data_IF_537940939359
#
_entry.id   IF_537940939359
#
_cell.length_a   1.000
_cell.length_b   1.000
_cell.length_c   1.000
_cell.angle_alpha   90.00
_cell.angle_beta   90.00
_cell.angle_gamma   90.00
#
_symmetry.space_group_name_H-M   'P 1'
#
loop_
_entity.id
_entity.type
_entity.pdbx_description
1 polymer ?
#
# COMPACT_ATOMS: atom_id res chain seq x y z
N UNK A 1 2.95 10.77 11.96
CA UNK A 1 3.35 10.11 12.61
C UNK A 1 2.16 9.50 12.92
N UNK A 2 1.45 7.78 12.11
CA UNK A 2 -0.06 7.62 12.36
C UNK A 2 -0.50 7.87 13.91
N UNK A 3 -1.90 8.05 13.92
CA UNK A 3 -2.47 8.75 15.19
C UNK A 3 -3.00 7.37 15.53
N UNK A 4 -2.78 5.96 15.83
CA UNK A 4 -3.30 5.05 16.42
C UNK A 4 -4.15 4.96 17.29
N UNK A 5 -4.92 6.34 18.24
CA UNK A 5 -5.85 6.23 18.42
C UNK A 5 -7.09 6.48 18.11
N UNK A 6 -7.24 6.56 16.41
CA UNK A 6 -7.97 7.34 15.36
C UNK A 6 -8.63 5.48 14.80
N UNK A 7 -10.17 5.17 15.42
CA UNK A 7 -11.00 4.30 15.01
C UNK A 7 -11.68 4.42 13.80
N UNK A 8 -11.58 3.83 12.49
CA UNK A 8 -12.80 4.12 11.48
C UNK A 8 -14.13 2.81 12.05
N UNK A 9 -14.97 3.75 12.20
CA UNK A 9 -16.04 3.09 12.19
C UNK A 9 -16.90 2.66 10.54
N UNK A 10 -18.06 1.63 10.22
CA UNK A 10 -18.69 1.48 9.07
C UNK A 10 -19.60 3.35 8.62
N UNK A 11 -19.91 3.43 9.90
CA UNK A 11 -21.13 4.59 9.53
C UNK A 11 -20.24 5.95 9.59
N UNK A 12 -18.51 6.09 9.52
CA UNK A 12 -17.58 6.98 8.93
C UNK A 12 -17.21 7.28 7.97
N UNK A 13 -17.88 6.43 6.93
CA UNK A 13 -16.99 6.10 5.65
C UNK A 13 -17.98 6.46 4.59
N UNK A 14 -17.94 6.46 3.39
CA UNK A 14 -18.66 6.74 2.32
C UNK A 14 -17.97 6.67 0.95
N UNK A 15 -18.77 6.14 -0.12
CA UNK A 15 -17.97 6.32 -1.26
C UNK A 15 -17.54 7.49 -1.93
N UNK A 16 -16.61 7.77 -2.15
CA UNK A 16 -15.47 8.79 -2.50
C UNK A 16 -14.88 9.09 -1.83
N UNK A 17 -15.06 8.46 0.10
CA UNK A 17 -13.93 9.10 0.92
C UNK A 17 -12.67 8.48 0.74
N UNK A 18 -11.71 9.36 0.49
CA UNK A 18 -10.18 9.75 0.09
C UNK A 18 -9.53 9.03 1.65
N UNK A 19 -8.74 8.22 1.38
CA UNK A 19 -7.93 7.77 2.38
C UNK A 19 -6.66 8.65 3.06
N UNK A 20 -5.83 9.54 3.78
CA UNK A 20 -4.87 9.76 3.89
C UNK A 20 -3.77 9.25 3.07
N UNK A 21 -3.40 10.21 2.41
CA UNK A 21 -1.67 9.51 1.69
C UNK A 21 -0.18 9.43 2.61
N UNK A 22 0.13 8.21 2.33
CA UNK A 22 1.14 7.83 2.93
C UNK A 22 2.69 7.59 2.10
N UNK A 23 3.52 8.84 2.31
CA UNK A 23 4.77 9.03 1.65
C UNK A 23 5.85 7.92 2.48
N UNK A 24 6.58 7.40 1.14
CA UNK A 24 7.67 6.42 1.41
C UNK A 24 8.90 6.89 1.13
N UNK A 25 9.81 6.98 1.65
CA UNK A 25 11.19 7.32 1.29
C UNK A 25 12.27 6.25 0.97
N UNK A 26 12.29 5.59 -0.32
CA UNK A 26 13.05 4.59 -0.87
C UNK A 26 14.56 5.36 -0.44
N UNK A 27 15.34 4.92 0.74
CA UNK A 27 17.02 5.13 1.11
C UNK A 27 17.40 3.36 0.68
N UNK A 28 18.36 3.65 0.40
CA UNK A 28 18.99 2.52 0.28
C UNK A 28 19.59 1.15 1.15
N UNK A 29 19.25 2.15 2.39
CA UNK A 29 18.95 1.49 3.54
C UNK A 29 18.19 0.48 3.98
N UNK A 30 16.59 1.10 3.86
CA UNK A 30 15.51 0.64 3.95
C UNK A 30 15.38 -0.84 3.01
N UNK A 31 15.84 -0.18 1.38
CA UNK A 31 15.48 -0.90 0.38
C UNK A 31 16.44 -2.61 0.79
N UNK A 32 17.49 -2.57 1.40
CA UNK A 32 18.20 -3.62 1.81
C UNK A 32 17.87 -4.45 2.47
N UNK A 33 17.22 -3.33 3.78
CA UNK A 33 16.64 -4.56 5.53
C UNK A 33 15.40 -4.86 4.52
N UNK A 34 14.74 -4.46 3.85
CA UNK A 34 13.17 -5.00 3.57
C UNK A 34 13.32 -5.96 2.49
N UNK A 35 14.37 -6.13 1.77
CA UNK A 35 14.57 -7.42 0.51
C UNK A 35 15.69 -8.13 1.43
N UNK A 36 15.79 -8.36 2.38
CA UNK A 36 17.00 -9.37 3.39
C UNK A 36 15.38 -9.82 4.53
N UNK A 37 14.35 -8.53 4.94
CA UNK A 37 13.64 -9.27 5.76
C UNK A 37 12.79 -10.27 4.89
N UNK A 38 12.54 -9.84 3.84
CA UNK A 38 11.39 -10.53 2.83
C UNK A 38 12.51 -11.98 2.69
N UNK A 39 13.59 -12.11 2.71
CA UNK A 39 14.35 -13.43 1.78
C UNK A 39 14.55 -12.99 0.71
N UNK A 40 14.40 -11.83 0.18
CA UNK A 40 14.57 -11.29 -2.10
C UNK A 40 16.04 -11.10 -2.12
N UNK A 41 16.51 -11.99 -1.96
CA UNK A 41 18.23 -11.89 -2.20
C UNK A 41 18.42 -11.51 -3.80
N UNK A 42 17.05 -11.17 -4.61
CA UNK A 42 17.77 -10.70 -5.90
C UNK A 42 18.55 -9.33 -5.78
N UNK A 43 19.66 -9.54 -6.46
CA UNK A 43 20.72 -8.23 -6.32
C UNK A 43 19.65 -7.23 -7.32
N UNK A 44 18.84 -7.17 -7.95
CA UNK A 44 17.83 -6.11 -8.38
C UNK A 44 17.28 -5.06 -7.67
N UNK A 45 17.26 -5.40 -6.29
CA UNK A 45 16.83 -4.83 -4.75
C UNK A 45 18.30 -3.86 -4.08
N UNK A 46 19.46 -4.07 -4.43
CA UNK A 46 20.51 -3.37 -3.91
C UNK A 46 22.17 -3.61 -4.70
N UNK A 47 21.34 -3.75 -5.52
CA UNK A 47 22.85 -3.44 -6.36
C UNK A 47 22.30 -2.76 -8.05
N UNK A 48 22.82 -1.24 -7.87
CA UNK A 48 22.30 -0.49 -9.15
C UNK A 48 22.92 -1.51 -10.85
N UNK A 49 24.00 -1.38 -11.30
CA UNK A 49 24.56 -2.40 -12.47
C UNK A 49 23.64 -3.81 -12.77
N UNK A 50 23.46 -4.25 -11.59
CA UNK A 50 22.78 -5.29 -12.41
C UNK A 50 21.30 -4.84 -12.59
N UNK A 51 20.42 -4.09 -12.05
CA UNK A 51 19.21 -3.85 -12.20
C UNK A 51 19.42 -3.02 -13.64
N UNK A 52 20.28 -2.10 -14.13
CA UNK A 52 20.14 -1.38 -15.38
C UNK A 52 20.58 -2.68 -16.27
N UNK A 53 21.52 -3.71 -16.10
CA UNK A 53 21.73 -4.77 -17.06
C UNK A 53 20.47 -5.48 -17.17
N UNK A 54 19.70 -5.52 -16.58
CA UNK A 54 17.92 -6.22 -16.56
C UNK A 54 17.27 -5.35 -17.61
N UNK A 55 17.27 -4.09 -17.55
CA UNK A 55 16.51 -2.58 -17.92
C UNK A 55 15.71 -1.95 -17.14
N UNK A 56 16.06 -2.22 -16.06
CA UNK A 56 15.45 -1.02 -15.04
C UNK A 56 16.67 0.05 -14.85
N UNK A 57 16.14 1.21 -14.84
CA UNK A 57 16.67 2.62 -14.40
C UNK A 57 17.90 2.59 -13.25
N UNK A 58 17.48 1.80 -12.06
CA UNK A 58 18.00 1.85 -10.75
C UNK A 58 17.86 0.89 -10.06
N UNK A 59 18.39 0.23 -9.17
CA UNK A 59 17.74 -0.50 -8.08
C UNK A 59 16.31 -0.06 -7.49
N UNK A 60 15.59 -1.13 -7.66
CA UNK A 60 14.14 -0.80 -7.68
C UNK A 60 13.62 -1.45 -6.06
N UNK A 61 12.13 -1.54 -5.92
CA UNK A 61 11.56 -2.16 -4.73
C UNK A 61 11.17 -3.10 -4.99
N UNK A 62 10.83 -4.45 -4.70
CA UNK A 62 9.97 -5.72 -4.72
C UNK A 62 8.69 -5.79 -4.22
N UNK A 63 7.64 -6.53 -5.32
CA UNK A 63 6.05 -6.29 -4.88
C UNK A 63 6.02 -6.49 -3.51
N UNK A 64 6.68 -7.50 -2.64
CA UNK A 64 6.33 -7.39 -1.26
C UNK A 64 6.57 -6.03 -0.22
N UNK A 65 7.78 -5.58 -0.50
CA UNK A 65 7.61 -3.97 -0.27
C UNK A 65 6.39 -3.11 -0.24
N UNK A 66 5.56 -3.22 -2.14
CA UNK A 66 4.62 -2.30 -2.07
C UNK A 66 3.34 -2.75 -1.40
N UNK A 67 3.08 -3.84 -1.21
CA UNK A 67 2.30 -4.63 -0.83
C UNK A 67 2.30 -4.14 0.65
N UNK A 68 3.56 -4.15 1.85
CA UNK A 68 3.74 -3.78 2.82
C UNK A 68 3.19 -2.23 2.72
N UNK A 69 3.57 -1.24 1.87
CA UNK A 69 2.74 0.37 1.67
C UNK A 69 1.63 0.18 2.15
N UNK A 70 1.26 -0.99 0.71
CA UNK A 70 -0.62 -0.61 1.11
C UNK A 70 -1.29 -1.28 2.46
N UNK A 71 -0.65 -2.20 2.72
CA UNK A 71 -1.06 -2.38 4.07
C UNK A 71 -0.74 -1.23 5.32
N UNK A 72 0.35 -0.59 5.07
CA UNK A 72 0.38 0.52 5.88
C UNK A 72 -0.46 1.44 6.06
N UNK A 73 -0.67 2.05 4.65
CA UNK A 73 -1.51 3.14 4.07
C UNK A 73 -2.73 2.69 4.59
N UNK A 74 -3.30 1.33 4.51
CA UNK A 74 -5.10 1.11 4.61
C UNK A 74 -5.16 0.57 6.02
N UNK A 75 -4.44 -0.33 6.83
CA UNK A 75 -4.05 0.20 8.34
C UNK A 75 -4.83 1.31 9.19
N UNK A 76 -3.59 2.33 8.57
CA UNK A 76 -3.45 3.23 9.20
C UNK A 76 -5.20 4.05 9.09
N UNK A 77 -5.76 4.39 7.95
CA UNK A 77 -6.87 4.99 7.85
C UNK A 77 -8.01 3.82 8.25
N UNK A 78 -7.84 2.39 8.50
CA UNK A 78 -8.95 1.98 9.34
C UNK A 78 -9.03 1.57 10.74
N UNK A 79 -8.03 1.83 11.36
CA UNK A 79 -7.59 2.20 12.33
C UNK A 79 -7.30 0.62 12.86
N UNK A 80 -7.09 0.22 14.82
CA UNK A 80 -6.79 -1.14 15.20
C UNK A 80 -7.74 -2.15 15.23
N UNK A 81 -8.92 -1.69 15.20
CA UNK A 81 -10.43 -3.14 15.11
C UNK A 81 -10.31 -3.09 13.17
N UNK A 82 -10.15 -2.17 12.73
CA UNK A 82 -10.57 -2.86 11.32
C UNK A 82 -9.38 -3.95 10.94
N UNK A 83 -9.92 -4.87 9.89
CA UNK A 83 -9.16 -5.89 9.32
C UNK A 83 -9.18 -5.91 7.90
N UNK A 84 -8.06 -5.97 7.85
CA UNK A 84 -7.87 -6.31 5.68
C UNK A 84 -7.91 -7.82 5.48
N UNK A 85 -8.83 -7.84 4.56
CA UNK A 85 -9.49 -9.36 4.41
C UNK A 85 -8.79 -9.98 3.20
N UNK A 86 -8.27 -8.51 2.34
CA UNK A 86 -7.54 -9.21 0.80
C UNK A 86 -7.23 -7.93 0.26
N UNK A 87 -5.50 -8.10 -0.53
CA UNK A 87 -5.39 -7.19 -1.10
C UNK A 87 -5.04 -7.33 -2.58
N UNK A 88 -5.20 -6.70 -3.60
CA UNK A 88 -5.27 -6.94 -5.08
C UNK A 88 -6.05 -7.44 -5.24
N UNK A 89 -6.24 -7.79 -6.80
CA UNK A 89 -4.73 -7.61 -7.71
C UNK A 89 -3.78 -6.68 -8.17
N UNK A 90 -2.66 -6.17 -7.84
CA UNK A 90 -2.31 -4.87 -8.57
C UNK A 90 -1.51 -5.61 -9.39
N UNK A 91 -0.88 -4.27 -9.85
CA UNK A 91 0.38 -4.39 -11.10
C UNK A 91 1.67 -3.41 -10.89
N UNK A 92 2.47 -3.68 -10.79
CA UNK A 92 3.49 -2.62 -11.20
C UNK A 92 3.41 -2.21 -12.69
N UNK A 93 3.71 -0.53 -12.90
CA UNK A 93 3.69 -0.77 -14.39
C UNK A 93 4.96 0.51 -14.38
N UNK A 94 5.79 0.89 -13.44
CA UNK A 94 6.52 1.90 -13.35
C UNK A 94 7.58 1.26 -12.50
N UNK A 95 8.74 1.49 -12.50
CA UNK A 95 9.81 1.08 -11.34
C UNK A 95 10.10 2.09 -10.47
N UNK A 96 9.68 1.80 -9.11
CA UNK A 96 9.75 2.32 -7.57
C UNK A 96 11.16 2.46 -7.24
N UNK A 97 12.06 2.86 -7.61
CA UNK A 97 13.46 2.96 -7.71
C UNK A 97 13.91 3.47 -6.30
N UNK A 98 14.91 3.64 -6.10
CA UNK A 98 16.14 4.34 -5.06
C UNK A 98 16.17 5.86 -4.75
N UNK A 99 15.85 6.29 -3.87
CA UNK A 99 15.72 8.13 -4.12
C UNK A 99 14.33 8.84 -4.51
N UNK A 100 13.84 8.16 -5.17
CA UNK A 100 12.48 8.59 -5.44
C UNK A 100 11.18 8.15 -4.73
N UNK A 101 10.33 8.93 -3.67
CA UNK A 101 9.53 9.10 -3.05
C UNK A 101 8.14 8.14 -3.65
N UNK A 102 7.71 7.31 -2.67
CA UNK A 102 6.71 6.40 -3.10
C UNK A 102 5.51 6.98 -2.46
N UNK A 103 4.53 7.40 -2.77
CA UNK A 103 3.38 8.04 -2.35
C UNK A 103 1.92 6.99 -2.58
N UNK A 104 1.39 6.38 -1.03
CA UNK A 104 0.33 5.25 -1.72
C UNK A 104 -1.06 6.27 -1.21
N UNK A 105 -2.12 5.78 -1.90
CA UNK A 105 -3.15 7.02 -2.19
C UNK A 105 -4.25 5.76 -2.05
N UNK A 106 -5.63 6.12 -1.49
CA UNK A 106 -6.51 5.61 -2.05
C UNK A 106 -8.43 6.39 -1.97
N UNK A 107 -9.02 5.49 -1.87
CA UNK A 107 -10.73 5.87 -1.94
C UNK A 107 -11.47 4.89 -2.05
N UNK A 108 -12.79 4.76 -1.42
CA UNK A 108 -13.49 3.96 -1.18
C UNK A 108 -14.36 3.75 -1.93
N UNK A 109 -14.46 2.78 -3.09
CA UNK A 109 -15.22 2.67 -3.89
C UNK A 109 -16.88 2.30 -3.57
N UNK A 110 -16.82 1.14 -2.81
CA UNK A 110 -18.31 0.90 -2.13
C UNK A 110 -17.93 0.35 -0.90
N UNK A 111 -19.40 -0.01 0.22
CA UNK A 111 -19.57 -0.91 1.35
C UNK A 111 -21.07 -1.17 1.22
N UNK A 112 -20.93 -2.78 2.25
CA UNK A 112 -22.01 -3.28 2.34
C UNK A 112 -21.75 -4.19 3.64
N UNK A 113 -22.74 -4.91 3.98
CA UNK A 113 -23.02 -5.44 5.24
C UNK A 113 -23.23 -7.01 4.33
N UNK A 114 -21.89 -8.42 4.68
CA UNK A 114 -22.64 -9.38 4.17
C UNK A 114 -22.37 -10.76 5.34
N UNK A 115 -22.51 -11.69 5.42
CA UNK A 115 -21.85 -12.62 6.40
C UNK A 115 -22.17 -12.14 7.84
N UNK A 116 -22.68 -10.98 8.38
CA UNK A 116 -22.71 -10.32 9.69
C UNK A 116 -21.48 -9.62 9.51
N UNK A 117 -20.22 -9.27 8.39
CA UNK A 117 -19.30 -8.17 8.86
C UNK A 117 -19.67 -6.79 7.55
N UNK A 118 -19.23 -5.95 8.32
CA UNK A 118 -19.49 -4.90 7.89
C UNK A 118 -18.26 -4.39 6.41
N UNK A 119 -18.24 -4.27 5.58
CA UNK A 119 -17.62 -4.73 4.25
C UNK A 119 -16.96 -3.79 3.59
N UNK A 120 -15.90 -3.19 3.20
CA UNK A 120 -15.61 -1.82 2.51
C UNK A 120 -14.51 -2.26 1.39
N UNK A 121 -14.69 -2.05 -0.03
CA UNK A 121 -14.25 -2.23 -0.97
C UNK A 121 -13.34 -0.92 -1.26
N UNK A 122 -11.84 -0.47 -1.08
CA UNK A 122 -11.52 0.42 -1.30
C UNK A 122 -10.58 0.08 -2.62
N UNK A 123 -10.67 1.11 -3.48
CA UNK A 123 -9.86 1.55 -4.62
C UNK A 123 -7.85 1.86 -4.47
N UNK A 124 -6.62 0.99 -4.17
CA UNK A 124 -5.20 1.68 -3.46
C UNK A 124 -4.64 1.64 -5.20
N UNK A 125 -3.64 3.05 -4.87
CA UNK A 125 -2.54 2.85 -6.24
C UNK A 125 -1.28 3.76 -5.01
N UNK A 126 -0.39 3.19 -6.09
CA UNK A 126 1.04 4.40 -5.55
C UNK A 126 1.40 4.88 -6.66
N UNK A 127 1.80 6.29 -6.21
CA UNK A 127 2.83 7.43 -7.41
C UNK A 127 4.14 7.04 -6.74
N UNK A 128 4.51 7.95 -7.80
CA UNK A 128 6.26 8.57 -7.45
C UNK A 128 6.16 9.60 -8.59
N UNK A 129 7.92 10.16 -8.91
CA UNK A 129 7.39 11.71 -9.38
C UNK A 129 7.38 10.84 -11.27
N UNK A 130 7.13 10.11 -11.90
CA UNK A 130 6.96 9.60 -12.90
C UNK A 130 4.99 9.35 -13.03
N UNK A 131 4.79 9.41 -12.03
CA UNK A 131 2.75 8.89 -12.03
C UNK A 131 2.64 7.86 -11.25
N UNK A 132 1.60 7.50 -11.70
CA UNK A 132 0.83 5.85 -11.29
C UNK A 132 1.86 5.19 -11.55
N UNK A 133 2.52 4.25 -10.18
CA UNK A 133 3.46 3.32 -10.60
C UNK A 133 2.80 1.72 -10.67
N UNK A 134 1.85 2.16 -9.42
CA UNK A 134 1.53 0.63 -8.86
C UNK A 134 0.00 1.24 -8.90
N UNK A 135 -0.84 -0.23 -9.53
CA UNK A 135 -2.35 -0.32 -9.33
C UNK A 135 -3.15 0.91 -10.53
N UNK A 136 -3.79 1.45 -10.28
CA UNK A 136 -4.74 1.15 -9.22
C UNK A 136 -5.35 -0.65 -8.80
N UNK A 137 -5.77 -1.16 -7.97
CA UNK A 137 -6.23 -2.07 -7.36
C UNK A 137 -7.27 -2.59 -5.96
N UNK A 138 -7.89 -3.39 -5.98
CA UNK A 138 -8.65 -3.74 -5.03
C UNK A 138 -8.24 -3.40 -3.56
N UNK A 139 -8.69 -3.34 -2.37
CA UNK A 139 -8.26 -4.10 -0.94
C UNK A 139 -9.86 -4.04 -0.53
N UNK A 140 -9.70 -5.36 0.15
CA UNK A 140 -11.19 -5.54 0.85
C UNK A 140 -10.80 -5.32 2.14
N UNK A 141 -11.62 -4.32 3.29
CA UNK A 141 -11.37 -4.43 4.58
C UNK A 141 -12.79 -4.86 5.50
N UNK A 142 -12.71 -5.17 6.50
CA UNK A 142 -13.45 -5.06 7.58
C UNK A 142 -13.95 -4.01 8.36
N UNK A 143 -14.57 -2.99 8.65
CA UNK A 143 -14.68 -1.90 10.09
C UNK A 143 -15.56 -2.53 10.87
N UNK A 144 -15.28 -2.14 12.00
CA UNK A 144 -16.50 -2.67 13.43
C UNK A 144 -17.31 -1.33 13.16
N UNK A 145 -18.84 -1.85 13.84
CA UNK A 145 -19.71 -0.45 13.59
C UNK A 145 -20.11 -0.02 14.84
N UNK A 146 -20.33 1.36 14.89
CA UNK A 146 -20.95 1.90 16.35
C UNK A 146 -22.28 1.15 17.07
N UNK A 147 -23.16 0.65 15.82
CA UNK A 147 -24.06 0.22 16.30
C UNK A 147 -24.46 -1.13 16.67
N UNK A 148 -22.96 -1.99 16.88
CA UNK A 148 -23.03 -3.46 17.22
C UNK A 148 -23.15 -3.76 18.59
#
# INVERSE_FOLDING_TARGET
>A
MADWTQQRYFEDVDEGTELPPVTFHLTVQRMIIEAGANRDFSPIHHNTRVAQSQGAPEMYINNVFIQGMWNRTVQEFIGLDGRIKKVGPFRMKIFNTVGDPVTTKGTVKKKWQEGGENLVELEVWSENSKGVSVGPGPVLVALPSRLS
#
